data_IF_087404750709
#
_entry.id   IF_087404750709
#
_cell.length_a   1.000
_cell.length_b   1.000
_cell.length_c   1.000
_cell.angle_alpha   90.00
_cell.angle_beta   90.00
_cell.angle_gamma   90.00
#
_symmetry.space_group_name_H-M   'P 1'
#
loop_
_entity.id
_entity.type
_entity.pdbx_description
1 polymer ?
#
# COMPACT_ATOMS: atom_id res chain seq x y z
N UNK A 1 1.03 -3.56 17.94
CA UNK A 1 -0.02 -3.54 17.02
C UNK A 1 -1.11 -5.17 17.88
N UNK A 2 -0.73 -5.42 19.14
CA UNK A 2 -1.29 -6.59 19.78
C UNK A 2 -3.17 -6.54 19.74
N UNK A 3 -3.39 -7.48 19.14
CA UNK A 3 -5.05 -7.81 19.24
C UNK A 3 -5.93 -6.83 17.64
N UNK A 4 -4.78 -6.26 17.20
CA UNK A 4 -5.46 -5.45 15.85
C UNK A 4 -5.52 -6.30 14.60
N UNK A 5 -6.39 -5.68 14.10
CA UNK A 5 -7.13 -6.72 12.55
C UNK A 5 -6.83 -6.15 11.40
N UNK A 6 -5.06 -6.45 10.63
CA UNK A 6 -4.55 -5.81 9.95
C UNK A 6 -4.70 -6.46 8.17
N UNK A 7 -5.30 -5.56 7.25
CA UNK A 7 -5.45 -5.56 5.91
C UNK A 7 -4.31 -5.07 5.12
N UNK A 8 -3.58 -5.95 4.73
CA UNK A 8 -2.00 -5.78 4.02
C UNK A 8 -1.95 -6.15 2.39
N UNK A 9 -2.75 -5.19 1.53
CA UNK A 9 -2.53 -5.56 -0.10
C UNK A 9 -0.97 -5.49 -0.59
N UNK A 10 -0.85 -6.36 -1.45
CA UNK A 10 0.36 -6.45 -2.32
C UNK A 10 1.53 -7.35 -1.13
N UNK A 11 0.91 -7.60 -0.60
CA UNK A 11 1.31 -8.77 0.57
C UNK A 11 2.69 -9.89 0.38
N UNK A 12 2.54 -10.16 -0.91
CA UNK A 12 3.72 -10.67 -1.42
C UNK A 12 5.12 -10.66 -2.20
N UNK A 13 5.28 -9.30 -1.49
CA UNK A 13 6.95 -8.71 -1.81
C UNK A 13 7.29 -7.73 -1.29
N UNK A 14 8.50 -7.40 -1.36
CA UNK A 14 8.82 -5.77 -0.75
C UNK A 14 7.89 -5.14 0.08
N UNK A 15 7.76 -4.36 -0.35
CA UNK A 15 7.40 -3.15 1.11
C UNK A 15 6.02 -3.99 1.96
N UNK A 16 4.92 -4.28 1.14
CA UNK A 16 3.84 -5.32 1.60
C UNK A 16 4.06 -6.28 2.39
N UNK A 17 4.71 -7.06 1.96
CA UNK A 17 5.52 -8.47 2.63
C UNK A 17 6.36 -8.08 3.79
N UNK A 18 7.07 -7.15 3.76
CA UNK A 18 8.16 -6.70 4.93
C UNK A 18 7.20 -5.93 5.69
N UNK A 19 6.00 -5.21 5.36
CA UNK A 19 5.26 -4.49 6.77
C UNK A 19 4.23 -5.66 7.35
N UNK A 20 3.45 -6.43 6.47
CA UNK A 20 2.72 -8.22 7.22
C UNK A 20 3.76 -8.39 8.48
N UNK A 21 4.71 -8.63 8.01
CA UNK A 21 5.96 -9.79 8.96
C UNK A 21 6.52 -8.74 10.22
N UNK A 22 6.23 -7.75 10.05
CA UNK A 22 6.53 -6.72 10.70
C UNK A 22 5.17 -6.42 12.11
N UNK A 23 3.88 -6.10 11.24
CA UNK A 23 2.76 -5.90 11.93
C UNK A 23 2.73 -7.31 13.01
N UNK A 24 2.57 -8.50 11.81
CA UNK A 24 2.26 -9.50 12.85
C UNK A 24 3.72 -9.88 13.85
N UNK A 25 4.55 -9.76 13.81
CA UNK A 25 5.52 -9.60 14.99
C UNK A 25 5.60 -8.75 16.07
N UNK A 26 4.47 -7.55 15.78
CA UNK A 26 3.95 -6.60 16.95
C UNK A 26 2.40 -7.24 17.69
N UNK A 27 2.33 -8.18 16.80
CA UNK A 27 1.19 -9.20 17.63
C UNK A 27 -0.22 -8.86 16.72
N UNK A 28 0.02 -8.00 15.32
CA UNK A 28 -1.19 -7.86 14.92
C UNK A 28 -1.96 -9.52 14.13
N UNK A 29 -3.07 -9.50 14.59
CA UNK A 29 -3.45 -10.61 13.05
C UNK A 29 -3.40 -9.95 11.66
N UNK A 30 -2.96 -10.73 10.58
CA UNK A 30 -3.17 -9.62 9.66
C UNK A 30 -3.29 -10.26 8.59
N UNK A 31 -4.19 -9.98 7.21
CA UNK A 31 -5.03 -10.59 6.53
C UNK A 31 -4.32 -10.28 5.40
N UNK A 32 -3.43 -11.27 4.63
CA UNK A 32 -2.48 -10.96 3.21
C UNK A 32 -3.34 -11.21 2.04
N UNK A 33 -3.07 -9.88 1.13
CA UNK A 33 -3.74 -10.19 0.09
C UNK A 33 -2.69 -9.84 -1.13
N UNK A 34 -2.88 -10.79 -2.07
CA UNK A 34 -1.71 -10.62 -3.69
C UNK A 34 -2.40 -11.61 -4.70
N UNK A 35 -2.14 -11.37 -5.84
CA UNK A 35 -2.47 -12.43 -6.56
C UNK A 35 -1.65 -13.48 -6.85
N UNK A 36 -0.04 -13.76 -6.11
CA UNK A 36 0.60 -14.56 -6.42
C UNK A 36 0.54 -15.64 -5.42
N UNK A 37 -0.35 -16.93 -5.51
CA UNK A 37 -0.31 -17.75 -4.48
C UNK A 37 0.85 -18.33 -3.89
N UNK A 38 1.91 -18.88 -4.22
CA UNK A 38 2.95 -19.19 -3.81
C UNK A 38 3.83 -18.13 -2.89
N UNK A 39 4.05 -17.17 -3.54
CA UNK A 39 5.09 -16.06 -2.47
C UNK A 39 3.69 -15.98 -1.50
N UNK A 40 2.82 -15.45 -1.69
CA UNK A 40 1.41 -15.37 -0.40
C UNK A 40 1.55 -16.33 0.79
N UNK A 41 1.85 -17.84 0.28
CA UNK A 41 2.10 -18.92 0.87
C UNK A 41 3.41 -19.16 2.12
N UNK A 42 4.16 -18.64 1.37
CA UNK A 42 5.45 -18.64 1.62
C UNK A 42 5.55 -17.34 2.66
N UNK A 43 5.02 -16.30 3.04
CA UNK A 43 4.99 -15.46 3.56
C UNK A 43 3.80 -15.79 5.02
N UNK A 44 2.64 -16.07 4.39
CA UNK A 44 1.86 -16.79 5.75
C UNK A 44 2.83 -17.78 6.11
N UNK A 45 3.62 -18.97 6.42
CA UNK A 45 4.17 -19.24 6.51
C UNK A 45 5.38 -18.96 7.51
N UNK A 46 5.86 -17.81 6.83
CA UNK A 46 6.91 -17.33 7.72
C UNK A 46 6.32 -16.71 9.02
N UNK A 47 5.11 -15.66 9.01
CA UNK A 47 4.52 -15.22 10.20
C UNK A 47 4.12 -16.59 10.83
N UNK A 48 3.22 -18.00 10.71
CA UNK A 48 3.06 -18.81 11.13
C UNK A 48 1.40 -18.92 11.73
N UNK A 49 1.25 -17.91 13.35
CA UNK A 49 0.13 -18.03 13.65
C UNK A 49 -0.74 -16.47 13.44
N UNK A 50 -1.80 -16.62 13.54
CA UNK A 50 -2.61 -15.05 13.25
C UNK A 50 -2.51 -14.55 12.16
N UNK A 51 -2.13 -15.51 11.06
CA UNK A 51 -2.51 -14.70 9.96
C UNK A 51 -3.48 -15.42 8.73
N UNK A 52 -3.97 -14.65 7.91
CA UNK A 52 -5.32 -15.39 6.91
C UNK A 52 -4.81 -14.98 5.59
N UNK A 53 -4.96 -15.21 4.76
CA UNK A 53 -4.84 -14.89 3.50
C UNK A 53 -5.62 -15.34 2.08
N UNK A 54 -5.65 -14.40 1.36
CA UNK A 54 -6.65 -14.02 0.56
C UNK A 54 -5.93 -13.83 -1.05
N UNK A 55 -6.59 -15.16 -1.88
CA UNK A 55 -6.00 -14.54 -3.44
C UNK A 55 -6.65 -13.67 -4.27
N UNK A 56 -6.26 -12.39 -4.31
CA UNK A 56 -6.88 -11.50 -5.40
C UNK A 56 -6.34 -10.76 -6.13
N UNK A 57 -6.51 -10.73 -7.46
CA UNK A 57 -6.05 -9.51 -8.52
C UNK A 57 -6.81 -8.05 -8.62
N UNK A 58 -6.36 -7.47 -7.77
CA UNK A 58 -6.35 -5.81 -7.61
C UNK A 58 -7.00 -5.04 -8.77
N UNK A 59 -6.67 -5.68 -10.02
CA UNK A 59 -6.90 -5.04 -11.10
C UNK A 59 -8.31 -5.37 -11.87
N UNK A 60 -8.95 -6.75 -11.00
CA UNK A 60 -10.38 -7.02 -11.28
C UNK A 60 -11.02 -6.30 -10.02
N UNK A 61 -11.56 -5.29 -10.38
CA UNK A 61 -11.87 -4.13 -9.32
C UNK A 61 -13.33 -4.98 -8.43
N UNK A 62 -14.00 -5.54 -9.62
CA UNK A 62 -15.32 -6.36 -8.71
C UNK A 62 -15.08 -7.47 -8.11
N UNK A 63 -13.70 -8.18 -7.84
CA UNK A 63 -13.72 -8.88 -6.50
C UNK A 63 -13.02 -8.76 -5.84
N UNK A 64 -12.66 -7.65 -5.20
CA UNK A 64 -12.56 -6.68 -3.81
C UNK A 64 -13.55 -6.91 -2.82
N UNK A 65 -14.65 -7.09 -3.57
CA UNK A 65 -15.57 -6.98 -2.22
C UNK A 65 -15.33 -8.07 -1.89
N UNK A 66 -15.26 -9.45 -1.88
CA UNK A 66 -14.29 -10.76 -2.12
C UNK A 66 -13.55 -11.04 -0.40
N UNK A 67 -12.91 -9.85 -0.56
CA UNK A 67 -11.90 -9.54 0.83
C UNK A 67 -12.36 -9.69 1.91
N UNK A 68 -13.60 -8.25 1.42
CA UNK A 68 -14.03 -7.87 2.63
C UNK A 68 -15.10 -9.24 3.37
N UNK A 69 -15.94 -9.42 2.69
CA UNK A 69 -16.45 -10.84 3.04
C UNK A 69 -15.55 -12.22 3.76
N UNK A 70 -14.57 -12.21 2.84
CA UNK A 70 -13.67 -13.36 3.63
C UNK A 70 -13.22 -12.57 4.89
N UNK A 71 -13.08 -11.63 5.49
CA UNK A 71 -12.25 -11.08 6.69
C UNK A 71 -13.84 -11.26 7.20
N UNK A 72 -14.98 -10.72 7.36
CA UNK A 72 -16.11 -11.04 7.91
C UNK A 72 -16.21 -12.29 8.48
N UNK A 73 -16.61 -13.38 7.02
CA UNK A 73 -16.69 -14.83 7.54
C UNK A 73 -15.88 -15.62 8.80
N UNK A 74 -14.44 -14.74 8.71
CA UNK A 74 -13.48 -15.61 9.26
C UNK A 74 -13.88 -14.27 10.90
N UNK A 75 -14.68 -13.71 11.49
CA UNK A 75 -15.18 -12.73 12.36
C UNK A 75 -14.01 -11.76 12.80
N UNK A 76 -12.84 -11.53 11.61
CA UNK A 76 -12.00 -10.51 11.07
C UNK A 76 -13.01 -9.02 11.15
N UNK A 77 -13.17 -8.33 12.25
CA UNK A 77 -13.31 -6.76 11.67
C UNK A 77 -12.12 -6.01 12.04
N UNK A 78 -11.84 -4.57 10.97
CA UNK A 78 -10.70 -4.69 10.35
C UNK A 78 -10.27 -3.47 11.41
N UNK A 79 -9.02 -3.33 12.06
CA UNK A 79 -8.78 -1.95 12.67
C UNK A 79 -7.64 -0.87 11.76
N UNK A 80 -7.27 -1.57 10.79
CA UNK A 80 -6.70 -1.02 9.79
C UNK A 80 -6.29 -1.76 8.39
N UNK A 81 -5.63 -0.80 7.18
CA UNK A 81 -5.11 -1.31 6.31
C UNK A 81 -4.44 -0.66 5.81
N UNK A 82 -2.68 -1.36 5.12
CA UNK A 82 -1.91 -1.20 4.18
C UNK A 82 -2.35 -1.60 2.91
N UNK A 83 -2.50 -0.47 1.98
CA UNK A 83 -2.05 -0.79 0.49
C UNK A 83 -1.32 -0.75 -0.28
N UNK A 84 -0.30 -1.59 -0.17
CA UNK A 84 0.82 -1.46 -0.69
C UNK A 84 1.18 -2.22 -2.15
N UNK A 85 0.44 -2.46 -2.33
CA UNK A 85 0.07 -3.27 -4.03
C UNK A 85 0.16 -1.89 -4.96
N UNK A 86 0.94 -2.53 -5.95
CA UNK A 86 1.09 -1.31 -7.16
C UNK A 86 2.12 -1.91 -8.15
N UNK A 87 2.23 -1.36 -9.60
CA UNK A 87 2.53 -1.81 -10.50
C UNK A 87 3.51 -0.49 -11.16
N UNK A 88 5.03 -0.53 -11.56
CA UNK A 88 5.68 0.22 -12.02
C UNK A 88 6.23 0.05 -13.41
N UNK A 89 5.93 0.26 -14.64
CA UNK A 89 6.39 0.17 -16.18
C UNK A 89 6.78 1.23 -16.64
N UNK A 90 8.50 1.83 -16.08
CA UNK A 90 8.92 3.04 -16.75
C UNK A 90 9.23 2.74 -18.35
N UNK A 91 8.51 3.51 -18.90
CA UNK A 91 8.65 4.12 -20.40
C UNK A 91 8.55 4.97 -20.95
N UNK A 92 9.05 5.17 -22.11
CA UNK A 92 8.72 6.88 -22.72
C UNK A 92 7.74 7.12 -23.53
N UNK A 93 7.04 8.27 -23.03
CA UNK A 93 5.90 8.90 -23.29
C UNK A 93 4.96 8.49 -24.57
N UNK A 94 6.07 8.51 -25.49
CA UNK A 94 5.81 8.08 -27.14
C UNK A 94 5.50 6.82 -27.35
N UNK A 95 5.69 5.51 -25.90
CA UNK A 95 5.47 4.04 -26.55
C UNK A 95 4.62 3.74 -25.01
N UNK A 96 3.52 4.67 -24.50
CA UNK A 96 2.34 4.66 -23.40
C UNK A 96 1.19 4.09 -24.31
N UNK A 97 0.82 3.19 -24.04
CA UNK A 97 -0.54 2.79 -24.96
C UNK A 97 -1.46 3.38 -23.82
N UNK A 98 -2.57 2.99 -24.14
CA UNK A 98 -3.94 3.43 -23.00
C UNK A 98 -3.93 2.34 -22.22
N UNK A 99 -4.04 0.86 -22.50
CA UNK A 99 -4.27 0.07 -22.11
C UNK A 99 -3.09 -0.13 -20.76
N UNK A 100 -1.98 0.18 -21.18
CA UNK A 100 -1.12 -0.14 -20.36
C UNK A 100 -1.02 1.24 -19.47
N UNK A 101 -1.75 2.51 -19.45
CA UNK A 101 -1.74 3.56 -18.21
C UNK A 101 -3.17 3.05 -17.77
N UNK A 102 -4.18 2.36 -18.19
CA UNK A 102 -5.53 2.06 -17.92
C UNK A 102 -5.19 0.36 -16.48
N UNK A 103 -4.42 -0.29 -17.29
CA UNK A 103 -3.52 -1.12 -16.13
C UNK A 103 -3.19 -0.76 -14.95
N UNK A 104 -1.99 0.16 -14.91
CA UNK A 104 -1.88 0.85 -13.52
C UNK A 104 -2.15 1.76 -13.10
N UNK A 105 -3.23 2.49 -13.69
CA UNK A 105 -4.44 3.12 -13.13
C UNK A 105 -5.38 2.49 -12.13
N UNK A 106 -5.78 1.01 -12.48
CA UNK A 106 -6.31 0.26 -12.23
C UNK A 106 -6.06 -0.84 -10.54
N UNK A 107 -4.45 -0.62 -10.90
CA UNK A 107 -3.69 -1.35 -9.38
C UNK A 107 -3.08 -0.50 -8.79
N UNK A 108 -2.76 1.00 -8.94
CA UNK A 108 -2.28 1.71 -7.93
C UNK A 108 -3.33 2.96 -7.90
N UNK A 109 -4.41 2.92 -7.98
CA UNK A 109 -5.15 4.27 -8.12
C UNK A 109 -6.91 3.54 -7.26
N UNK A 110 -7.51 3.00 -8.67
CA UNK A 110 -8.95 2.94 -8.53
C UNK A 110 -9.02 1.45 -7.65
N UNK A 111 -8.35 0.56 -7.77
CA UNK A 111 -8.42 -1.00 -6.25
C UNK A 111 -8.36 0.02 -5.30
N UNK A 112 -7.64 1.28 -4.86
CA UNK A 112 -7.48 1.92 -3.39
C UNK A 112 -8.54 2.22 -2.86
N UNK A 113 -9.82 3.03 -4.58
CA UNK A 113 -11.04 3.81 -4.16
C UNK A 113 -11.88 2.98 -3.68
N UNK A 114 -11.93 1.80 -4.68
CA UNK A 114 -12.65 0.18 -3.97
C UNK A 114 -12.42 -0.54 -2.80
N UNK A 115 -10.99 -0.27 -2.37
CA UNK A 115 -10.63 -1.16 -1.01
C UNK A 115 -11.75 0.34 -0.26
N UNK A 116 -11.37 1.37 -0.34
CA UNK A 116 -11.48 2.53 0.43
C UNK A 116 -13.10 2.27 0.94
N UNK A 117 -13.61 2.21 -0.13
CA UNK A 117 -15.42 2.09 -0.30
C UNK A 117 -15.90 1.30 0.61
N UNK A 118 -14.94 -0.12 0.59
CA UNK A 118 -15.66 -1.38 1.43
C UNK A 118 -15.39 -1.21 3.06
N UNK A 119 -13.86 -0.20 3.41
CA UNK A 119 -13.21 -0.57 3.98
C UNK A 119 -14.11 0.63 5.23
N UNK A 120 -14.93 1.45 4.86
CA UNK A 120 -15.27 2.88 5.43
C UNK A 120 -16.89 2.00 5.98
N UNK A 121 -17.11 1.00 5.60
CA UNK A 121 -18.56 0.14 6.07
C UNK A 121 -18.33 -0.54 7.54
N UNK A 122 -19.21 -0.43 8.42
CA UNK A 122 -19.61 -0.21 9.55
C UNK A 122 -19.69 -1.98 9.93
N UNK A 123 -19.90 -2.75 8.82
CA UNK A 123 -19.42 -4.18 9.09
C UNK A 123 -18.23 -4.71 8.80
N UNK A 124 -17.36 -4.28 8.18
CA UNK A 124 -15.57 -4.79 7.62
C UNK A 124 -14.47 -4.37 8.77
N UNK A 125 -15.28 -2.61 9.09
CA UNK A 125 -13.93 -2.14 10.04
C UNK A 125 -14.63 -1.48 11.62
N UNK A 126 -13.40 -1.42 12.58
CA UNK A 126 -13.72 -0.60 13.64
C UNK A 126 -13.52 1.14 13.46
N UNK A 127 -14.09 1.50 14.49
CA UNK A 127 -14.43 3.00 14.53
C UNK A 127 -12.52 3.41 15.05
N UNK A 128 -12.33 4.05 15.03
CA UNK A 128 -10.94 4.99 14.83
C UNK A 128 -9.77 3.89 14.39
N UNK A 129 -10.36 3.02 13.13
CA UNK A 129 -9.30 2.46 12.29
C UNK A 129 -8.12 3.38 11.37
N UNK A 130 -7.13 2.88 11.23
CA UNK A 130 -6.76 3.92 9.87
C UNK A 130 -6.51 2.73 8.96
N UNK A 131 -6.23 3.65 7.84
CA UNK A 131 -5.81 3.29 6.71
C UNK A 131 -4.63 4.55 6.48
N UNK A 132 -3.14 3.20 5.64
CA UNK A 132 -1.99 3.58 5.07
C UNK A 132 -2.01 3.42 3.54
N UNK A 133 -2.15 4.26 2.57
CA UNK A 133 -1.64 3.97 1.23
C UNK A 133 0.20 4.12 1.20
N UNK A 134 0.21 3.25 0.56
CA UNK A 134 2.17 3.72 -0.20
C UNK A 134 1.52 4.36 -1.24
N UNK A 135 2.08 5.60 -1.28
CA UNK A 135 2.39 6.13 -2.53
C UNK A 135 3.62 6.49 -3.04
N UNK A 136 4.33 7.08 -3.18
CA UNK A 136 5.32 7.81 -4.40
C UNK A 136 6.05 9.17 -3.89
N UNK A 137 7.37 9.12 -3.95
CA UNK A 137 7.68 10.69 -4.33
C UNK A 137 7.30 11.22 -5.72
N UNK A 138 7.51 9.71 -6.62
CA UNK A 138 7.00 10.00 -7.65
C UNK A 138 5.72 11.14 -8.07
N UNK A 139 4.91 11.03 -7.64
CA UNK A 139 3.94 12.03 -7.15
C UNK A 139 3.85 13.58 -7.20
N UNK A 140 4.90 13.68 -6.48
CA UNK A 140 5.01 15.00 -6.95
C UNK A 140 6.31 15.61 -7.29
N UNK A 141 7.53 14.72 -7.43
CA UNK A 141 8.63 14.92 -7.88
C UNK A 141 8.83 13.80 -9.19
N UNK A 142 8.32 13.66 -10.52
CA UNK A 142 8.00 12.95 -11.25
C UNK A 142 9.84 12.65 -11.83
N UNK A 143 10.35 11.39 -12.89
CA UNK A 143 11.06 11.56 -13.34
C UNK A 143 10.99 11.39 -14.62
N UNK A 144 11.82 11.20 -15.60
CA UNK A 144 11.44 10.47 -17.25
C UNK A 144 10.87 9.31 -16.91
N UNK A 145 9.94 9.27 -17.96
CA UNK A 145 9.60 7.39 -17.70
C UNK A 145 8.60 6.98 -16.95
N UNK A 146 8.07 8.09 -15.93
CA UNK A 146 7.15 7.60 -15.54
C UNK A 146 5.60 8.44 -15.50
N UNK A 147 5.58 8.40 -16.81
CA UNK A 147 4.58 8.86 -16.87
C UNK A 147 3.09 8.41 -16.14
N UNK A 148 2.70 7.53 -16.34
CA UNK A 148 1.60 6.39 -15.84
C UNK A 148 1.32 6.06 -14.54
N UNK A 149 2.50 5.95 -13.77
CA UNK A 149 3.54 5.63 -12.53
C UNK A 149 2.85 6.65 -11.71
N UNK A 150 4.05 7.98 -12.29
CA UNK A 150 3.40 9.26 -11.62
C UNK A 150 1.99 9.63 -11.24
N UNK A 151 1.49 9.63 -12.29
CA UNK A 151 -0.50 9.64 -12.59
C UNK A 151 -1.01 9.55 -11.30
N UNK A 152 -0.81 8.26 -11.28
CA UNK A 152 -1.40 6.73 -10.70
C UNK A 152 -1.08 7.17 -9.08
N UNK A 153 0.02 7.39 -8.49
CA UNK A 153 0.12 7.91 -7.41
C UNK A 153 0.34 9.13 -6.84
N UNK A 154 -0.22 10.27 -7.84
CA UNK A 154 -0.79 11.63 -7.45
C UNK A 154 -2.42 11.26 -7.75
N UNK A 155 -3.10 10.65 -8.13
CA UNK A 155 -4.26 10.23 -7.94
C UNK A 155 -4.70 10.00 -6.70
N UNK A 156 -3.47 9.02 -6.27
CA UNK A 156 -4.06 8.49 -4.74
C UNK A 156 -3.91 9.15 -3.79
N UNK A 157 -2.88 10.38 -3.85
CA UNK A 157 -2.78 11.51 -2.68
C UNK A 157 -3.96 12.41 -2.62
N UNK A 158 -4.54 12.60 -4.06
CA UNK A 158 -5.51 12.72 -3.70
C UNK A 158 -7.01 12.31 -3.33
N UNK A 159 -6.98 11.11 -3.67
CA UNK A 159 -7.80 10.09 -2.89
C UNK A 159 -7.95 10.11 -1.34
N UNK A 160 -6.80 9.68 -0.92
CA UNK A 160 -6.10 10.01 0.45
C UNK A 160 -6.54 11.36 1.34
N UNK A 161 -6.47 12.42 0.68
CA UNK A 161 -7.32 13.55 1.05
C UNK A 161 -8.71 13.60 1.14
N UNK A 162 -9.42 13.50 0.40
CA UNK A 162 -10.75 12.99 0.26
C UNK A 162 -11.56 11.85 1.09
N UNK A 163 -10.99 10.56 1.42
CA UNK A 163 -10.99 10.02 2.07
C UNK A 163 -10.65 10.08 3.54
N UNK A 164 -9.61 10.61 3.82
CA UNK A 164 -9.94 11.39 4.96
C UNK A 164 -10.94 12.48 5.83
N UNK A 165 -11.28 13.07 4.63
CA UNK A 165 -12.37 13.85 5.27
C UNK A 165 -13.63 13.52 5.65
N UNK A 166 -14.04 12.42 4.46
CA UNK A 166 -15.27 12.04 4.68
C UNK A 166 -15.37 10.53 5.56
N UNK A 167 -14.21 10.21 5.82
CA UNK A 167 -14.30 8.85 7.22
C UNK A 167 -14.25 9.39 8.26
N UNK A 168 -14.16 10.83 8.39
CA UNK A 168 -13.85 11.08 9.65
C UNK A 168 -14.97 10.88 10.75
N UNK A 169 -16.73 10.82 10.41
CA UNK A 169 -17.75 10.39 10.99
C UNK A 169 -17.51 8.86 11.76
N UNK A 170 -16.49 8.25 11.33
CA UNK A 170 -16.41 7.09 12.00
C UNK A 170 -14.94 6.83 12.90
N UNK A 171 -14.16 8.53 12.96
CA UNK A 171 -12.81 8.23 13.32
C UNK A 171 -11.94 8.02 12.42
N UNK A 172 -12.36 7.57 11.22
CA UNK A 172 -10.86 6.87 10.64
C UNK A 172 -9.86 7.31 9.84
N UNK A 173 -8.67 7.57 10.37
CA UNK A 173 -7.60 8.08 9.49
C UNK A 173 -7.42 7.87 8.52
N UNK A 174 -6.73 8.50 7.47
CA UNK A 174 -6.51 7.98 5.95
C UNK A 174 -5.39 8.92 5.53
N UNK A 175 -3.67 7.75 5.64
CA UNK A 175 -2.72 8.77 4.99
C UNK A 175 -1.96 8.28 3.98
N UNK A 176 -1.08 8.58 3.60
CA UNK A 176 0.28 8.01 2.39
C UNK A 176 1.10 8.02 2.60
N UNK A 177 2.27 7.14 2.54
CA UNK A 177 3.91 6.92 2.63
C UNK A 177 4.40 7.21 1.13
N UNK A 178 5.08 8.62 1.36
CA UNK A 178 5.76 8.83 -0.12
C UNK A 178 7.04 8.81 -0.38
N UNK A 179 7.49 7.03 -0.55
CA UNK A 179 8.99 6.50 -0.43
C UNK A 179 9.87 6.89 -1.78
N UNK A 180 10.89 7.44 -1.51
CA UNK A 180 11.92 7.58 -2.83
C UNK A 180 12.15 6.17 -3.33
N UNK A 181 13.66 5.83 -3.55
CA UNK A 181 13.52 4.48 -3.82
C UNK A 181 13.90 3.12 -2.87
N UNK A 182 12.97 2.49 -2.57
CA UNK A 182 13.19 1.07 -1.65
C UNK A 182 13.88 -0.38 -2.18
N UNK A 183 14.61 -0.44 -1.39
CA UNK A 183 15.59 -1.85 -1.91
C UNK A 183 14.04 -3.20 -1.78
N UNK A 184 13.34 -3.33 -3.36
CA UNK A 184 12.32 -4.17 -3.59
C UNK A 184 12.85 -4.78 -5.02
N UNK A 185 12.00 -6.15 -4.95
CA UNK A 185 12.13 -6.45 -6.29
C UNK A 185 11.86 -5.70 -7.72
N UNK A 186 10.73 -4.78 -7.26
CA UNK A 186 9.77 -3.68 -8.27
C UNK A 186 10.89 -2.71 -8.80
N UNK A 187 12.02 -2.29 -8.26
CA UNK A 187 13.25 -1.38 -8.41
C UNK A 187 14.16 -1.87 -8.99
N UNK A 188 14.28 -3.29 -8.19
CA UNK A 188 15.39 -4.72 -9.66
C UNK A 188 14.70 -4.49 -10.78
N UNK A 189 13.65 -5.04 -11.60
CA UNK A 189 13.47 -5.44 -12.12
C UNK A 189 12.72 -4.16 -13.39
N UNK A 190 12.01 -2.85 -12.39
CA UNK A 190 12.05 -1.67 -13.58
C UNK A 190 12.78 -1.55 -14.16
N UNK A 191 14.30 -1.83 -14.49
CA UNK A 191 15.46 -1.33 -15.00
C UNK A 191 16.07 0.25 -14.69
N UNK A 192 17.00 0.25 -14.96
CA UNK A 192 17.40 1.93 -14.50
C UNK A 192 17.38 2.96 -15.52
N UNK A 193 16.33 2.86 -16.44
CA UNK A 193 15.06 3.61 -17.04
C UNK A 193 15.42 5.06 -16.27
N UNK A 194 16.17 5.85 -16.45
CA UNK A 194 16.14 7.24 -15.29
C UNK A 194 16.84 7.21 -14.06
N UNK A 195 17.14 6.08 -13.65
CA UNK A 195 17.74 6.02 -12.39
C UNK A 195 19.51 5.59 -12.16
N UNK A 196 20.05 6.05 -13.31
CA UNK A 196 21.21 6.08 -13.00
C UNK A 196 21.96 7.65 -12.14
N UNK A 197 21.09 7.91 -11.54
CA UNK A 197 21.70 9.07 -10.83
C UNK A 197 20.67 9.20 -9.48
N UNK A 198 19.98 8.53 -9.38
CA UNK A 198 19.18 8.56 -8.11
C UNK A 198 19.62 7.56 -7.28
N UNK A 199 19.75 6.71 -7.26
CA UNK A 199 20.15 5.55 -5.92
C UNK A 199 21.62 6.33 -5.59
N UNK A 200 22.53 6.78 -6.60
CA UNK A 200 23.85 7.24 -6.04
C UNK A 200 23.73 8.44 -5.42
N UNK A 201 22.61 9.49 -5.58
CA UNK A 201 22.42 10.78 -4.90
C UNK A 201 21.47 10.40 -3.39
N UNK A 202 21.63 9.32 -2.83
CA UNK A 202 20.54 9.41 -1.45
C UNK A 202 21.61 9.55 -0.86
N UNK A 203 21.72 10.78 0.15
CA UNK A 203 22.31 10.98 0.87
C UNK A 203 22.33 10.31 2.20
N UNK A 204 20.98 9.56 2.34
CA UNK A 204 20.75 8.67 3.86
C UNK A 204 21.12 7.24 3.22
N UNK A 205 20.99 7.00 1.73
CA UNK A 205 21.17 5.59 1.41
C UNK A 205 19.71 5.02 0.90
N UNK A 206 19.67 3.73 0.19
CA UNK A 206 18.42 3.17 -0.32
C UNK A 206 17.94 2.63 1.44
N UNK A 207 16.34 3.00 1.14
CA UNK A 207 15.54 2.58 2.18
C UNK A 207 15.31 1.02 1.81
N UNK A 208 15.22 0.83 2.85
CA UNK A 208 15.15 -0.85 3.38
C UNK A 208 13.26 -1.00 3.57
N UNK A 209 12.74 -1.72 3.27
CA UNK A 209 11.19 -1.80 3.29
C UNK A 209 10.89 -2.07 4.50
N UNK A 210 11.63 -2.24 5.93
CA UNK A 210 11.14 -2.48 7.60
C UNK A 210 11.48 -1.12 7.66
N UNK A 211 11.68 -0.13 7.14
CA UNK A 211 11.78 1.37 7.05
C UNK A 211 10.51 2.03 6.98
N UNK A 212 9.81 1.65 5.90
CA UNK A 212 8.64 1.65 5.57
C UNK A 212 7.33 1.22 6.22
N UNK A 213 7.81 0.19 7.09
CA UNK A 213 7.28 -0.36 8.04
C UNK A 213 6.76 -0.33 9.21
N UNK A 214 7.86 0.62 9.64
CA UNK A 214 7.97 1.00 10.99
C UNK A 214 7.29 2.54 10.90
N UNK A 215 7.40 3.19 9.94
CA UNK A 215 5.96 4.37 9.73
C UNK A 215 4.71 4.15 9.31
N UNK A 216 4.14 3.39 8.64
CA UNK A 216 2.98 2.39 8.62
C UNK A 216 2.62 1.87 9.74
N UNK A 217 3.37 1.11 10.58
CA UNK A 217 2.62 0.81 12.40
C UNK A 217 2.44 2.15 12.90
N UNK A 218 3.62 3.28 12.96
CA UNK A 218 2.99 4.55 13.57
C UNK A 218 1.48 5.25 13.10
N UNK A 219 1.50 4.95 11.41
CA UNK A 219 0.29 5.35 11.17
C UNK A 219 -1.25 4.72 11.57
N UNK A 220 -0.60 3.57 11.44
CA UNK A 220 -1.89 2.73 11.89
C UNK A 220 -1.99 2.62 13.70
N UNK A 221 -0.86 3.28 14.32
CA UNK A 221 -1.28 3.07 16.06
C UNK A 221 -1.80 4.59 16.88
N UNK A 222 -2.53 4.50 17.90
CA UNK A 222 -3.21 5.78 18.44
C UNK A 222 -2.13 6.85 18.39
N UNK A 223 -0.73 6.40 18.56
CA UNK A 223 0.23 7.50 18.24
C UNK A 223 -0.09 8.61 17.47
N UNK A 224 -0.58 8.12 16.35
CA UNK A 224 -0.83 9.46 15.43
C UNK A 224 -2.28 9.45 15.17
N UNK A 225 -2.67 9.99 15.94
CA UNK A 225 -4.60 9.98 16.56
C UNK A 225 -5.12 11.24 15.54
N UNK A 226 -3.80 12.28 15.25
CA UNK A 226 -4.30 13.42 14.94
C UNK A 226 -3.70 13.81 13.22
N UNK A 227 -3.13 12.59 12.92
CA UNK A 227 -2.58 12.87 11.99
C UNK A 227 -3.38 12.07 10.56
N UNK A 228 -4.03 12.45 9.70
CA UNK A 228 -5.04 12.13 8.80
C UNK A 228 -5.24 12.74 8.02
N UNK A 229 -5.37 12.23 6.47
CA UNK A 229 -5.24 13.44 5.43
C UNK A 229 -3.76 13.82 5.11
N UNK A 230 -2.81 13.21 5.37
CA UNK A 230 -1.49 13.34 4.97
C UNK A 230 -0.52 12.68 3.97
N UNK A 231 0.47 13.14 2.98
CA UNK A 231 0.85 12.11 2.03
C UNK A 231 2.15 12.88 2.63
N UNK A 232 3.16 11.40 3.28
CA UNK A 232 4.50 12.02 4.33
C UNK A 232 5.39 10.98 3.38
N UNK A 233 6.47 12.07 2.64
CA UNK A 233 7.51 11.58 2.03
C UNK A 233 8.80 10.74 3.40
N UNK A 234 8.88 9.78 2.34
CA UNK A 234 10.34 9.25 3.02
C UNK A 234 11.61 8.95 2.04
N UNK A 235 12.18 10.50 1.72
CA UNK A 235 13.17 10.86 0.13
C UNK A 235 14.61 10.06 0.95
N UNK A 236 15.25 10.04 1.89
CA UNK A 236 16.48 9.82 2.06
C UNK A 236 17.17 10.68 1.63
N UNK A 237 17.11 12.03 1.55
CA UNK A 237 17.49 13.59 1.27
C UNK A 237 17.28 14.07 -0.61
N UNK A 238 16.31 12.82 -1.07
CA UNK A 238 16.44 13.52 -1.97
C UNK A 238 15.61 13.79 -2.97
#
# INVERSE_FOLDING_TARGET
MQGKNILVTGASSGIGKETALYLAKQGATVVLVARNKTRLKEVKNAIGEHVYSYICDLSQLESIKGIFEFCKENGLKLDGMVHAAGISNPIPVRSVSVESMQETMRVNCMSFAELGKYFCGKKYSNENASIVAISSLAATRPVMGQLTYAASKSALNSMVEVMAKEFLKRKIRVNAIMPSYVDTPMVAEGGRFGMNNGIDAMPLGVIEPIQIAYLAEFLLSDKSKHITGAAIPVSSGV
#
